data_IF_481943038157
#
_entry.id   IF_481943038157
#
_cell.length_a   1.000
_cell.length_b   1.000
_cell.length_c   1.000
_cell.angle_alpha   90.00
_cell.angle_beta   90.00
_cell.angle_gamma   90.00
#
_symmetry.space_group_name_H-M   'P 1'
#
loop_
_entity.id
_entity.type
_entity.pdbx_description
1 polymer ?
#
# COMPACT_ATOMS: atom_id res chain seq x y z
N UNK A 1 -4.26 -17.17 9.55
CA UNK A 1 -3.89 -15.70 9.71
C UNK A 1 -5.07 -14.79 9.40
N UNK A 2 -5.06 -13.85 10.42
CA UNK A 2 -6.91 -12.84 10.26
C UNK A 2 -6.21 -11.42 9.70
N UNK A 3 -6.67 -11.48 8.25
CA UNK A 3 -6.88 -9.34 8.13
C UNK A 3 -7.58 -9.03 8.55
N UNK A 4 -7.44 -7.81 9.37
CA UNK A 4 -8.25 -6.95 10.23
C UNK A 4 -8.48 -5.64 9.67
N UNK A 5 -9.32 -4.91 9.83
CA UNK A 5 -9.46 -3.61 8.90
C UNK A 5 -9.35 -2.57 10.26
N UNK A 6 -8.02 -1.82 9.97
CA UNK A 6 -7.68 -0.92 11.10
C UNK A 6 -8.41 0.50 11.34
N UNK A 7 -9.61 0.70 12.33
CA UNK A 7 -10.42 2.22 12.19
C UNK A 7 -9.99 2.89 12.04
N UNK A 8 -9.93 3.79 10.97
CA UNK A 8 -9.71 5.69 11.22
C UNK A 8 -10.65 5.82 11.90
N UNK A 9 -9.85 6.22 12.94
CA UNK A 9 -11.16 7.25 14.05
C UNK A 9 -10.93 8.87 14.49
N UNK A 10 -10.04 9.52 13.34
CA UNK A 10 -10.03 10.85 13.29
C UNK A 10 -9.90 11.24 11.61
N UNK A 11 -10.09 12.21 11.48
CA UNK A 11 -9.69 13.25 10.00
C UNK A 11 -8.19 13.23 10.53
N UNK A 12 -7.57 11.60 9.67
CA UNK A 12 -6.10 11.85 9.26
C UNK A 12 -5.81 12.03 8.31
N UNK A 13 -5.10 13.18 8.83
CA UNK A 13 -4.06 13.70 7.49
C UNK A 13 -2.83 12.78 7.13
N UNK A 14 -3.00 12.09 5.66
CA UNK A 14 -1.82 11.36 4.77
C UNK A 14 -0.64 12.10 4.98
N UNK A 15 -0.23 12.98 4.73
CA UNK A 15 0.47 13.88 4.93
C UNK A 15 1.42 13.87 6.15
N UNK A 16 0.67 13.77 7.21
CA UNK A 16 1.33 13.98 8.65
C UNK A 16 1.63 12.29 8.88
N UNK A 17 1.00 11.56 8.52
CA UNK A 17 1.30 10.03 8.84
C UNK A 17 2.12 9.76 7.83
N UNK A 18 2.43 10.25 6.94
CA UNK A 18 3.10 9.31 5.57
C UNK A 18 3.68 10.44 4.88
N UNK A 19 4.79 11.46 5.72
CA UNK A 19 4.86 12.33 5.07
C UNK A 19 6.14 12.05 3.57
N UNK A 20 5.93 12.68 2.78
CA UNK A 20 7.06 12.53 1.47
C UNK A 20 6.53 11.00 0.58
N UNK A 21 6.10 9.74 1.07
CA UNK A 21 4.83 8.76 0.95
C UNK A 21 3.63 9.23 -0.19
N UNK A 22 2.99 10.10 0.30
CA UNK A 22 1.97 10.55 -0.18
C UNK A 22 2.37 11.29 -1.36
N UNK A 23 3.28 12.86 -1.42
CA UNK A 23 3.64 13.04 -2.73
C UNK A 23 4.16 12.66 -3.58
N UNK A 24 5.42 11.55 -3.90
CA UNK A 24 5.20 10.57 -4.87
C UNK A 24 4.53 9.77 -5.27
N UNK A 25 3.23 9.05 -4.89
CA UNK A 25 1.98 8.75 -4.83
C UNK A 25 0.96 9.18 -5.10
N UNK A 26 1.04 9.90 -5.21
CA UNK A 26 -0.03 11.20 -5.34
C UNK A 26 0.15 12.33 -6.57
N UNK A 27 1.90 12.95 -6.68
CA UNK A 27 1.76 13.97 -7.75
C UNK A 27 1.42 13.70 -9.43
N UNK A 28 0.54 12.31 -9.79
CA UNK A 28 0.48 12.10 -10.83
C UNK A 28 -0.59 11.54 -11.62
N UNK A 29 -1.31 11.16 -10.44
CA UNK A 29 -2.75 10.52 -10.16
C UNK A 29 -3.98 11.32 -9.58
N UNK A 30 -5.26 10.44 -10.49
CA UNK A 30 -6.18 10.88 -10.16
C UNK A 30 -6.69 11.28 -8.25
N UNK A 31 -7.77 11.90 -8.26
CA UNK A 31 -8.27 12.00 -6.82
C UNK A 31 -8.54 10.54 -6.40
N UNK A 32 -8.17 10.93 -5.18
CA UNK A 32 -8.58 9.38 -4.02
C UNK A 32 -10.14 9.58 -4.08
N UNK A 33 -10.82 8.24 -4.16
CA UNK A 33 -12.16 8.10 -3.78
C UNK A 33 -12.29 7.78 -2.66
N UNK A 34 -11.49 6.62 -2.20
CA UNK A 34 -12.01 6.18 -0.50
C UNK A 34 -9.96 5.68 -0.36
N UNK A 35 -9.90 5.54 1.21
CA UNK A 35 -8.70 5.28 1.30
C UNK A 35 -9.08 4.26 2.98
N UNK A 36 -8.48 3.14 2.74
CA UNK A 36 -8.15 2.25 4.06
C UNK A 36 -7.24 1.75 4.33
N UNK A 37 -7.33 1.62 6.21
CA UNK A 37 -6.30 1.19 6.29
C UNK A 37 -6.27 -0.25 6.89
N UNK A 38 -5.31 -1.32 6.70
CA UNK A 38 -5.37 -3.09 7.25
C UNK A 38 -4.45 -3.20 7.90
N UNK A 39 -4.75 -3.84 8.49
CA UNK A 39 -3.37 -4.93 9.42
C UNK A 39 -3.36 -6.51 8.74
N UNK A 40 -1.99 -6.74 8.33
CA UNK A 40 -2.42 -7.80 8.03
C UNK A 40 -1.00 -8.79 8.98
N UNK A 41 -1.21 -9.25 10.32
CA UNK A 41 -0.28 -9.91 11.33
C UNK A 41 0.70 -8.25 11.73
N UNK A 42 1.88 -8.09 11.28
CA UNK A 42 2.96 -7.00 11.17
C UNK A 42 2.78 -6.36 9.84
N UNK A 43 2.14 -6.52 9.08
CA UNK A 43 2.46 -5.83 7.78
C UNK A 43 1.02 -4.38 7.79
N UNK A 44 1.45 -3.63 7.60
CA UNK A 44 0.48 -2.79 7.79
C UNK A 44 0.24 -2.33 6.06
N UNK A 45 -1.30 -2.02 6.21
CA UNK A 45 -1.62 -2.11 4.42
C UNK A 45 -2.56 -0.57 4.42
N UNK A 46 -1.81 0.89 3.15
CA UNK A 46 -2.92 1.26 3.26
C UNK A 46 -3.60 0.57 1.72
N UNK A 47 -4.87 0.91 1.49
CA UNK A 47 -5.45 0.79 0.73
C UNK A 47 -5.87 1.95 -0.15
N UNK A 48 -5.84 2.76 -1.23
CA UNK A 48 -6.21 3.30 -1.82
C UNK A 48 -6.59 3.45 -2.97
N UNK A 49 -8.39 3.51 -2.87
CA UNK A 49 -9.22 3.14 -4.05
C UNK A 49 -9.32 4.65 -4.94
N UNK A 50 -8.91 5.07 -6.21
CA UNK A 50 -9.13 5.81 -7.11
C UNK A 50 -9.91 5.10 -8.74
N UNK A 51 -10.81 6.40 -9.07
CA UNK A 51 -11.66 6.03 -10.26
C UNK A 51 -11.38 5.53 -11.25
N UNK A 52 -9.96 4.85 -11.19
CA UNK A 52 -9.62 3.98 -12.29
C UNK A 52 -8.42 2.93 -12.09
N UNK A 53 -7.57 3.22 -10.57
CA UNK A 53 -6.90 2.26 -9.98
C UNK A 53 -7.01 1.90 -8.57
N UNK A 54 -6.95 0.64 -8.32
CA UNK A 54 -6.74 0.67 -6.94
C UNK A 54 -5.10 -0.15 -6.18
N UNK A 55 -4.72 0.94 -5.35
CA UNK A 55 -3.50 0.64 -5.19
C UNK A 55 -3.41 -0.01 -3.72
N UNK A 56 -2.34 -0.50 -3.53
CA UNK A 56 -1.97 -0.98 -2.02
C UNK A 56 -0.47 -0.72 -1.67
N UNK A 57 -0.09 -0.29 -0.50
CA UNK A 57 1.14 -0.17 0.00
C UNK A 57 1.00 -0.97 0.65
N UNK A 58 2.07 -1.85 1.05
CA UNK A 58 2.64 -2.84 2.06
C UNK A 58 3.57 -2.47 2.70
N UNK A 59 3.74 -2.25 3.89
CA UNK A 59 4.64 -1.44 5.00
C UNK A 59 4.80 -2.76 5.99
N UNK A 60 6.13 -3.32 6.37
CA UNK A 60 7.08 -4.04 7.45
C UNK A 60 7.84 -3.71 7.73
N UNK A 61 8.33 -3.24 8.70
CA UNK A 61 9.21 -3.08 9.82
C UNK A 61 9.93 -4.37 10.33
N UNK A 62 9.51 -4.82 10.29
CA UNK A 62 10.52 -6.17 11.46
C UNK A 62 11.00 -7.41 10.18
N UNK A 63 9.86 -7.47 9.60
CA UNK A 63 10.79 -8.54 8.43
C UNK A 63 10.38 -8.67 6.61
N UNK A 64 10.64 -8.76 6.21
CA UNK A 64 10.50 -9.04 4.45
C UNK A 64 9.27 -9.52 4.42
N UNK A 65 8.33 -9.38 3.90
CA UNK A 65 6.73 -9.32 3.22
C UNK A 65 7.43 -10.85 2.41
N UNK A 66 6.60 -12.11 2.72
CA UNK A 66 6.68 -13.25 1.81
C UNK A 66 5.56 -13.06 0.82
N UNK A 67 5.68 -13.53 -0.20
CA UNK A 67 5.41 -14.28 -1.43
C UNK A 67 3.70 -14.38 -1.25
N UNK A 68 3.78 -15.22 -0.27
CA UNK A 68 2.15 -15.65 -0.27
C UNK A 68 1.54 -14.50 1.14
N UNK A 69 1.92 -13.70 1.72
CA UNK A 69 1.17 -12.98 2.51
C UNK A 69 1.12 -12.04 1.39
N UNK A 70 1.63 -11.82 -0.01
CA UNK A 70 1.37 -10.51 -0.75
C UNK A 70 0.22 -11.55 -1.55
N UNK A 71 0.08 -12.67 -2.00
CA UNK A 71 -0.86 -13.00 -2.64
C UNK A 71 -2.19 -12.83 -1.93
N UNK A 72 -2.07 -13.63 -0.70
CA UNK A 72 -3.17 -13.67 0.38
C UNK A 72 -3.95 -12.65 0.73
N UNK A 73 -3.16 -11.26 0.39
CA UNK A 73 -3.78 -9.89 0.58
C UNK A 73 -4.49 -9.20 -0.68
N UNK A 74 -3.78 -9.85 -1.49
CA UNK A 74 -4.34 -8.96 -2.72
C UNK A 74 -5.68 -10.13 -3.21
N UNK A 75 -5.27 -11.85 -3.20
CA UNK A 75 -7.02 -12.28 -2.72
C UNK A 75 -8.19 -11.93 -2.07
N UNK A 76 -7.76 -11.47 -0.87
CA UNK A 76 -8.92 -10.78 -0.03
C UNK A 76 -9.01 -9.37 0.14
N UNK A 77 -8.22 -8.56 -0.34
CA UNK A 77 -8.65 -6.90 -0.79
C UNK A 77 -9.28 -6.95 -1.80
N UNK A 78 -8.47 -7.35 -3.23
CA UNK A 78 -9.14 -7.38 -3.66
C UNK A 78 -9.93 -8.23 -4.76
N UNK A 79 -9.99 -9.23 -4.45
CA UNK A 79 -10.61 -10.47 -4.57
C UNK A 79 -10.04 -10.71 -6.28
N UNK A 80 -9.06 -10.78 -6.71
CA UNK A 80 -8.52 -10.74 -8.08
C UNK A 80 -6.99 -11.94 -7.49
N UNK A 81 -7.05 -12.29 -8.61
CA UNK A 81 -5.24 -13.31 -8.64
C UNK A 81 -4.14 -12.09 -9.20
N UNK A 82 -3.13 -12.76 -8.06
CA UNK A 82 -2.03 -12.51 -8.17
C UNK A 82 -1.37 -11.51 -9.71
N UNK A 83 -1.80 -12.74 -10.90
CA UNK A 83 -1.75 -12.29 -12.30
C UNK A 83 -2.10 -10.90 -12.80
N UNK A 84 -2.99 -10.66 -12.36
CA UNK A 84 -3.98 -9.24 -12.69
C UNK A 84 -4.02 -8.53 -12.10
N UNK A 85 -2.89 -8.04 -11.42
CA UNK A 85 -1.94 -7.14 -10.86
C UNK A 85 -0.52 -6.93 -10.89
N UNK A 86 -0.31 -5.44 -11.22
CA UNK A 86 1.21 -4.84 -11.12
C UNK A 86 2.13 -5.30 -9.69
N UNK A 87 2.48 -5.89 -9.10
CA UNK A 87 3.54 -6.25 -7.78
C UNK A 87 4.62 -5.66 -7.90
N UNK A 88 5.11 -4.45 -7.58
CA UNK A 88 6.58 -3.86 -7.19
C UNK A 88 7.13 -4.08 -6.21
N UNK A 89 8.48 -5.62 -5.86
CA UNK A 89 8.27 -5.67 -4.56
C UNK A 89 9.93 -5.09 -4.47
N UNK A 90 9.89 -4.15 -5.33
CA UNK A 90 11.37 -3.74 -5.01
C UNK A 90 10.78 -1.83 -4.44
N UNK A 91 9.86 -1.75 -4.61
CA UNK A 91 9.16 -0.55 -4.25
C UNK A 91 10.07 0.57 -3.01
N UNK A 92 10.79 -0.27 -2.10
CA UNK A 92 11.73 0.99 -1.31
C UNK A 92 12.87 1.10 -1.93
N UNK A 93 13.56 0.31 -2.45
CA UNK A 93 14.80 1.03 -3.33
C UNK A 93 14.26 2.03 -4.21
N UNK A 94 13.46 1.98 -5.35
CA UNK A 94 12.56 3.23 -6.06
C UNK A 94 12.34 4.29 -5.21
N UNK A 95 11.85 3.95 -3.86
CA UNK A 95 11.77 5.33 -3.01
C UNK A 95 13.16 5.82 -2.65
N UNK A 96 13.69 5.39 -2.02
CA UNK A 96 15.16 5.80 -2.01
C UNK A 96 15.75 6.71 -2.68
N UNK A 97 15.66 5.94 -3.74
CA UNK A 97 16.39 6.10 -5.05
C UNK A 97 15.53 7.87 -5.64
N UNK A 98 13.97 7.92 -5.66
CA UNK A 98 14.16 9.74 -5.58
C UNK A 98 13.99 9.96 -4.41
N UNK A 99 15.01 10.22 -3.66
CA UNK A 99 15.31 11.06 -2.69
C UNK A 99 14.01 11.19 -1.32
N UNK A 100 13.18 10.05 -1.44
CA UNK A 100 12.35 10.31 -0.35
C UNK A 100 12.54 9.39 1.09
N UNK A 101 12.78 10.10 2.45
CA UNK A 101 13.17 9.07 3.55
C UNK A 101 11.51 9.42 3.78
N UNK A 102 11.36 7.69 3.82
CA UNK A 102 10.35 7.35 5.18
C UNK A 102 10.59 7.95 6.63
N UNK A 103 9.52 8.62 7.44
CA UNK A 103 9.79 8.81 8.68
C UNK A 103 10.26 8.04 9.69
N UNK A 104 9.66 6.60 9.16
CA UNK A 104 9.73 5.60 10.03
C UNK A 104 11.12 4.89 9.27
N UNK A 105 11.59 3.63 9.99
CA UNK A 105 12.55 2.63 8.95
C UNK A 105 11.20 1.36 9.11
N UNK A 106 11.73 0.85 7.72
CA UNK A 106 11.07 -0.12 7.41
C UNK A 106 11.74 -1.15 6.51
N UNK A 107 11.40 -2.14 7.17
CA UNK A 107 12.56 -3.04 6.37
C UNK A 107 12.40 -3.61 4.61
N UNK A 108 10.55 -3.15 4.46
CA UNK A 108 10.57 -3.69 3.23
C UNK A 108 9.23 -3.25 2.72
N UNK A 109 9.17 -2.36 2.20
CA UNK A 109 7.93 -2.19 1.04
C UNK A 109 7.40 -2.41 -0.20
N UNK A 110 6.37 -2.82 -0.59
CA UNK A 110 5.60 -3.19 -1.49
C UNK A 110 4.51 -2.40 -2.28
N UNK A 111 4.79 -2.23 -3.33
CA UNK A 111 3.59 -1.39 -4.21
C UNK A 111 2.87 -2.53 -4.95
N UNK A 112 1.55 -2.44 -4.65
CA UNK A 112 0.57 -3.50 -5.93
C UNK A 112 -0.42 -2.25 -6.44
N UNK A 113 -0.66 -2.21 -7.53
CA UNK A 113 -1.40 -1.60 -8.28
C UNK A 113 -2.47 -2.67 -9.40
N UNK A 114 -3.76 -1.98 -8.95
CA UNK A 114 -4.48 -2.96 -9.61
C UNK A 114 -5.55 -2.30 -10.21
N UNK A 115 -6.00 -1.94 -12.15
CA UNK A 115 -6.79 -1.29 -12.89
C UNK A 115 -7.65 -2.10 -12.74
N UNK A 116 -8.62 -1.18 -12.32
CA UNK A 116 -10.01 -1.69 -12.51
C UNK A 116 -10.67 -1.80 -14.13
N UNK A 117 -10.77 -2.85 -14.41
CA UNK A 117 -12.18 -2.67 -15.84
C UNK A 117 -12.97 -1.27 -15.76
N UNK A 118 -12.90 -0.89 -17.13
CA UNK A 118 -13.98 -0.01 -17.25
C UNK A 118 -15.46 -0.68 -17.83
#
# INVERSE_FOLDING_TARGET
MKLIETPLNSNVNLETLYPNLTRYFFDKRQAVKLLKLYAYDRTKIIYVDRFDTIDLLLLNRQRKISHQEVETIIHRLLKVERKDVLVNVGYKKQILEAGLRPKESYKDIIAVEYRLPK
#
